data_IF_481908541567
#
_entry.id   IF_481908541567
#
_cell.length_a   1.000
_cell.length_b   1.000
_cell.length_c   1.000
_cell.angle_alpha   90.00
_cell.angle_beta   90.00
_cell.angle_gamma   90.00
#
_symmetry.space_group_name_H-M   'P 1'
#
loop_
_entity.id
_entity.type
_entity.pdbx_description
1 polymer ?
#
# COMPACT_ATOMS: atom_id res chain seq x y z
N UNK A 1 23.07 -0.79 -21.66
CA UNK A 1 22.56 -0.83 -20.00
C UNK A 1 23.07 -1.67 -18.72
N UNK A 2 23.11 -1.05 -17.60
CA UNK A 2 23.66 -1.79 -16.56
C UNK A 2 22.67 -2.84 -16.09
N UNK A 3 22.95 -4.06 -15.80
CA UNK A 3 22.48 -4.93 -15.45
C UNK A 3 21.96 -4.95 -14.20
N UNK A 4 23.21 -4.48 -13.26
CA UNK A 4 23.68 -4.76 -11.81
C UNK A 4 22.75 -3.37 -11.52
N UNK A 5 23.04 -2.50 -11.87
CA UNK A 5 22.50 -1.34 -11.29
C UNK A 5 20.90 -1.29 -11.45
N UNK A 6 20.08 -1.83 -12.82
CA UNK A 6 18.91 -2.11 -12.53
C UNK A 6 18.59 -3.45 -11.46
N UNK A 7 19.40 -4.49 -11.41
CA UNK A 7 18.95 -5.35 -10.22
C UNK A 7 18.41 -4.59 -8.94
N UNK A 8 19.82 -3.51 -8.54
CA UNK A 8 19.48 -2.88 -7.60
C UNK A 8 18.80 -1.89 -7.02
N UNK A 9 18.80 -1.35 -7.92
CA UNK A 9 17.21 -0.41 -8.20
C UNK A 9 15.92 -1.16 -8.03
N UNK A 10 15.56 -2.64 -8.62
CA UNK A 10 14.47 -3.31 -8.47
C UNK A 10 14.65 -3.79 -7.08
N UNK A 11 15.63 -4.36 -6.21
CA UNK A 11 15.49 -4.83 -4.83
C UNK A 11 15.22 -3.94 -3.86
N UNK A 12 15.90 -2.58 -4.31
CA UNK A 12 15.61 -1.61 -3.19
C UNK A 12 14.06 -0.96 -3.28
N UNK A 13 13.79 -0.77 -4.51
CA UNK A 13 12.45 -0.21 -4.90
C UNK A 13 11.32 -1.18 -3.98
N UNK A 14 11.24 -3.06 -4.19
CA UNK A 14 10.55 -3.52 -3.61
C UNK A 14 10.51 -3.59 -2.17
N UNK A 15 11.95 -3.62 -1.95
CA UNK A 15 12.41 -3.22 -0.29
C UNK A 15 11.52 -1.93 0.62
N UNK A 16 11.55 -1.09 0.04
CA UNK A 16 10.82 0.62 -0.04
C UNK A 16 9.67 -0.14 -0.49
N UNK A 17 8.98 -0.34 -1.29
CA UNK A 17 7.59 -0.58 -1.42
C UNK A 17 6.80 -1.65 -0.22
N UNK A 18 7.48 -2.85 0.15
CA UNK A 18 6.67 -3.43 0.94
C UNK A 18 6.84 -2.77 2.71
N UNK A 19 7.88 -1.71 2.59
CA UNK A 19 8.24 -1.13 4.41
C UNK A 19 6.65 -0.20 3.84
N UNK A 20 6.54 0.67 2.77
CA UNK A 20 5.78 1.82 2.44
C UNK A 20 4.49 1.24 2.89
N UNK A 21 3.71 -0.12 1.70
CA UNK A 21 2.63 -0.52 2.28
C UNK A 21 2.42 -1.11 3.73
N UNK A 22 3.57 -1.74 4.43
CA UNK A 22 3.25 -2.34 5.98
C UNK A 22 3.00 -1.56 6.92
N UNK A 23 3.85 -0.19 6.70
CA UNK A 23 3.25 1.29 7.59
C UNK A 23 1.59 1.81 7.04
N UNK A 24 1.13 1.63 6.25
CA UNK A 24 0.29 2.01 5.43
C UNK A 24 -1.01 1.07 6.50
N UNK A 25 -0.45 -0.49 6.40
CA UNK A 25 -1.29 -1.06 6.87
C UNK A 25 -1.64 -1.17 7.91
N UNK A 26 -0.42 -0.36 8.95
CA UNK A 26 -0.21 -0.59 10.44
C UNK A 26 -0.99 0.99 10.88
N UNK A 27 -1.37 1.57 10.01
CA UNK A 27 -2.58 2.85 10.40
C UNK A 27 -3.80 2.63 10.39
N UNK A 28 -4.49 1.41 9.63
CA UNK A 28 -5.81 0.78 9.80
C UNK A 28 -5.87 -0.29 10.79
N UNK A 29 -4.81 -0.42 11.63
CA UNK A 29 -4.99 -1.54 12.69
C UNK A 29 -4.09 -2.76 12.38
N UNK A 30 -3.66 -3.08 10.66
CA UNK A 30 -3.22 -4.17 10.22
C UNK A 30 -1.67 -4.64 10.53
N UNK A 31 -1.26 -5.27 11.04
CA UNK A 31 0.28 -5.99 11.30
C UNK A 31 0.43 -7.18 11.22
N UNK A 32 1.68 -7.46 11.29
CA UNK A 32 2.37 -9.00 11.76
C UNK A 32 2.38 -9.67 12.57
N UNK A 33 1.56 -9.06 14.14
CA UNK A 33 0.84 -9.49 14.81
C UNK A 33 -0.37 -9.80 15.03
N UNK A 34 -1.25 -9.16 14.32
CA UNK A 34 -2.87 -9.34 14.08
C UNK A 34 -3.43 -8.27 13.89
N UNK A 35 -4.54 -8.48 13.40
CA UNK A 35 -5.63 -7.32 13.00
C UNK A 35 -6.26 -6.91 14.39
N UNK A 36 -6.14 -5.39 14.42
CA UNK A 36 -6.55 -4.42 15.61
C UNK A 36 -8.32 -4.35 14.72
N UNK A 37 -9.03 -4.32 16.10
CA UNK A 37 -10.25 -4.05 16.22
C UNK A 37 -10.41 -2.56 16.24
N UNK A 38 -11.51 -1.90 15.70
CA UNK A 38 -11.35 -0.30 15.59
C UNK A 38 -11.72 0.17 16.86
N UNK A 39 -11.28 0.98 17.22
CA UNK A 39 -11.68 1.91 18.67
C UNK A 39 -13.24 1.32 19.03
N UNK A 40 -13.33 1.60 20.63
CA UNK A 40 -14.94 1.59 20.63
C UNK A 40 -15.88 3.51 20.43
N UNK A 41 -14.68 4.35 20.05
CA UNK A 41 -15.78 5.54 19.23
C UNK A 41 -15.89 5.59 18.47
N UNK A 42 -15.40 4.15 17.61
CA UNK A 42 -15.64 4.46 15.68
C UNK A 42 -17.62 4.31 15.84
N UNK A 43 -17.95 4.83 14.93
CA UNK A 43 -19.73 5.02 14.99
C UNK A 43 -19.82 5.89 13.34
N UNK A 44 -20.73 5.23 13.13
CA UNK A 44 -21.63 6.07 11.73
C UNK A 44 -20.51 5.55 10.37
N UNK A 45 -20.07 4.76 10.21
CA UNK A 45 -19.15 4.20 9.07
C UNK A 45 -18.00 5.07 9.18
N UNK A 46 -17.52 5.60 9.79
CA UNK A 46 -16.42 6.35 10.40
C UNK A 46 -15.37 5.16 11.60
N UNK A 47 -14.52 4.26 11.37
CA UNK A 47 -13.43 3.74 11.83
C UNK A 47 -12.08 4.75 12.60
N UNK A 48 -11.57 4.33 13.87
CA UNK A 48 -10.65 4.83 14.70
C UNK A 48 -9.78 3.44 14.86
N UNK A 49 -8.18 4.16 14.86
CA UNK A 49 -7.40 3.36 15.07
C UNK A 49 -6.12 3.57 15.76
N UNK A 50 -6.09 3.10 16.66
CA UNK A 50 -4.30 3.56 17.63
C UNK A 50 -3.76 3.47 17.01
N UNK A 51 -2.52 4.52 16.12
CA UNK A 51 -1.41 4.24 15.77
C UNK A 51 -0.04 4.69 16.82
N UNK A 52 -0.57 4.66 17.97
CA UNK A 52 0.43 5.13 19.17
C UNK A 52 0.98 6.73 19.16
N UNK A 53 0.26 7.90 18.56
CA UNK A 53 -0.15 9.66 18.44
C UNK A 53 -0.91 9.87 19.60
N UNK A 54 -1.40 10.76 19.75
CA UNK A 54 -2.10 11.71 20.75
C UNK A 54 -3.65 10.97 19.87
N UNK A 55 -3.64 11.46 18.54
CA UNK A 55 -5.05 11.53 17.90
C UNK A 55 -5.05 10.17 17.19
N UNK A 56 -6.16 9.05 17.43
CA UNK A 56 -6.17 8.10 16.91
C UNK A 56 -6.64 8.30 14.92
N UNK A 57 -5.71 7.67 14.49
CA UNK A 57 -6.12 7.80 12.90
C UNK A 57 -7.62 7.14 12.26
N UNK A 58 -8.10 8.14 11.70
CA UNK A 58 -9.47 7.60 11.01
C UNK A 58 -9.39 7.31 9.53
N UNK A 59 -10.82 6.32 9.52
CA UNK A 59 -11.07 6.07 7.76
C UNK A 59 -12.38 6.21 7.48
N UNK A 60 -13.19 6.17 6.52
CA UNK A 60 -14.15 6.27 6.45
C UNK A 60 -14.83 5.85 4.87
N UNK A 61 -15.97 5.27 4.92
CA UNK A 61 -16.82 5.05 3.53
C UNK A 61 -15.87 4.10 2.50
N UNK A 62 -15.09 4.34 0.99
CA UNK A 62 -14.61 3.44 0.87
C UNK A 62 -13.20 2.73 1.17
N UNK A 63 -12.57 3.94 2.22
CA UNK A 63 -11.76 3.29 2.43
C UNK A 63 -11.55 1.96 3.77
N UNK A 64 -13.01 1.82 4.10
CA UNK A 64 -13.25 1.20 5.26
C UNK A 64 -13.56 -0.05 4.69
N UNK A 65 -14.28 0.31 3.36
CA UNK A 65 -14.68 -1.46 2.68
C UNK A 65 -13.59 -2.02 1.98
N UNK A 66 -12.21 -1.13 1.58
CA UNK A 66 -11.18 -1.58 1.28
C UNK A 66 -10.50 -2.22 2.69
N UNK A 67 -10.18 -1.63 3.54
CA UNK A 67 -10.09 -2.21 4.67
C UNK A 67 -10.82 -3.70 4.82
N UNK A 68 -11.64 -4.15 5.18
CA UNK A 68 -12.80 -5.27 5.63
C UNK A 68 -11.89 -5.88 4.21
N UNK A 69 -12.22 -5.70 2.64
CA UNK A 69 -11.56 -6.74 1.49
C UNK A 69 -10.53 -7.35 1.43
N UNK A 70 -9.28 -6.40 1.74
CA UNK A 70 -8.12 -6.63 2.65
C UNK A 70 -7.86 -7.80 3.65
N UNK A 71 -8.71 -7.30 4.93
CA UNK A 71 -8.69 -8.27 6.04
C UNK A 71 -9.73 -9.75 5.49
N UNK A 72 -10.40 -9.82 4.47
CA UNK A 72 -10.69 -11.39 4.25
C UNK A 72 -9.84 -12.05 3.25
N UNK A 73 -8.89 -11.21 2.35
CA UNK A 73 -8.37 -11.81 1.91
C UNK A 73 -6.71 -12.42 2.43
N UNK A 74 -6.54 -11.47 3.48
CA UNK A 74 -5.50 -12.04 4.49
C UNK A 74 -6.36 -13.48 5.16
N UNK A 75 -7.39 -13.22 6.01
CA UNK A 75 -7.98 -14.31 6.33
C UNK A 75 -7.99 -16.01 5.79
N UNK A 76 -8.41 -15.69 4.55
CA UNK A 76 -8.43 -16.54 3.53
C UNK A 76 -7.19 -17.35 3.07
N UNK A 77 -5.93 -16.74 2.87
CA UNK A 77 -4.72 -16.89 3.27
C UNK A 77 -4.41 -17.59 4.06
N UNK A 78 -4.74 -17.12 4.98
CA UNK A 78 -4.32 -17.97 6.33
C UNK A 78 -4.97 -19.25 6.93
N UNK A 79 -6.21 -19.91 5.93
CA UNK A 79 -6.70 -20.95 6.16
C UNK A 79 -5.77 -21.92 5.70
N UNK A 80 -4.61 -21.47 4.79
CA UNK A 80 -3.58 -22.43 4.25
C UNK A 80 -2.24 -22.49 4.48
N UNK A 81 -2.20 -21.77 5.30
CA UNK A 81 -0.97 -21.18 6.32
C UNK A 81 -1.27 -20.79 7.83
N UNK A 82 -0.60 -20.32 8.12
CA UNK A 82 -0.31 -18.83 9.02
C UNK A 82 -0.59 -17.44 9.42
N UNK A 83 -1.16 -16.67 9.78
CA UNK A 83 -1.73 -15.56 10.09
C UNK A 83 -0.28 -14.62 9.62
N UNK A 84 1.29 -14.58 9.79
CA UNK A 84 1.88 -14.01 9.90
C UNK A 84 2.53 -14.56 8.45
N UNK A 85 2.51 -15.70 8.18
CA UNK A 85 3.23 -15.91 6.63
C UNK A 85 1.82 -15.19 5.62
N UNK A 86 0.48 -15.26 5.61
CA UNK A 86 -0.66 -14.52 4.86
C UNK A 86 -0.08 -13.34 4.70
N UNK A 87 -0.17 -12.50 5.91
CA UNK A 87 0.01 -10.93 6.14
C UNK A 87 1.15 -10.98 4.93
N UNK A 88 2.51 -11.50 5.34
CA UNK A 88 3.88 -11.25 4.57
C UNK A 88 3.49 -11.43 2.92
N UNK A 89 2.90 -12.23 2.97
CA UNK A 89 2.24 -13.03 1.47
C UNK A 89 1.37 -12.07 0.73
N UNK A 90 0.55 -11.27 1.48
CA UNK A 90 -0.49 -9.83 1.03
C UNK A 90 -0.25 -8.48 0.79
N UNK A 91 1.06 -8.48 1.77
CA UNK A 91 1.79 -7.11 1.60
C UNK A 91 2.66 -7.22 0.36
N UNK A 92 3.39 -8.48 0.09
CA UNK A 92 4.23 -8.46 -0.82
C UNK A 92 3.87 -8.15 -2.10
N UNK A 93 2.46 -9.17 -1.89
CA UNK A 93 1.27 -8.84 -3.64
C UNK A 93 0.68 -7.43 -3.45
N UNK A 94 0.61 -7.01 -2.43
CA UNK A 94 0.32 -4.98 -2.87
C UNK A 94 1.44 -4.35 -3.43
N UNK A 95 2.44 -4.71 -2.63
CA UNK A 95 3.71 -3.87 -3.04
C UNK A 95 4.28 -3.89 -4.37
N UNK A 96 4.28 -5.47 -5.26
CA UNK A 96 4.41 -6.26 -6.22
C UNK A 96 3.29 -5.40 -7.20
N UNK A 97 2.18 -5.40 -6.75
CA UNK A 97 1.14 -4.85 -7.98
C UNK A 97 1.69 -2.64 -8.09
N UNK A 98 2.14 -2.47 -6.78
CA UNK A 98 2.77 -1.33 -6.56
C UNK A 98 3.60 -0.96 -7.57
N UNK A 99 4.76 -1.94 -7.33
CA UNK A 99 5.96 -1.61 -8.42
C UNK A 99 5.57 -2.05 -9.75
N UNK A 100 5.05 -2.92 -9.94
CA UNK A 100 4.35 -2.82 -11.72
C UNK A 100 3.71 -1.84 -12.27
N UNK A 101 3.14 -1.45 -11.56
CA UNK A 101 2.22 0.21 -11.98
C UNK A 101 3.02 1.11 -11.98
N UNK A 102 4.35 1.70 -11.25
CA UNK A 102 4.85 2.50 -11.11
C UNK A 102 5.87 2.12 -12.92
N UNK A 103 6.41 1.19 -12.64
CA UNK A 103 7.00 0.64 -14.06
C UNK A 103 6.40 1.23 -14.96
N UNK A 104 5.00 0.89 -15.25
CA UNK A 104 4.50 0.88 -16.68
C UNK A 104 4.17 2.37 -16.33
N UNK A 105 3.80 3.24 -15.37
CA UNK A 105 3.92 4.77 -15.51
C UNK A 105 5.32 4.98 -16.32
N UNK A 106 6.40 4.72 -15.72
CA UNK A 106 7.53 4.99 -16.32
C UNK A 106 7.78 4.95 -17.87
N UNK A 107 7.58 3.86 -17.89
CA UNK A 107 7.79 3.30 -19.23
C UNK A 107 6.66 4.18 -20.34
N UNK A 108 5.32 4.33 -20.10
CA UNK A 108 4.53 5.44 -20.87
C UNK A 108 4.92 6.63 -20.79
N UNK A 109 5.89 7.00 -19.78
CA UNK A 109 6.53 9.18 -19.97
C UNK A 109 7.45 8.89 -21.12
N UNK A 110 8.35 8.24 -20.71
CA UNK A 110 9.78 7.34 -21.82
C UNK A 110 9.59 7.53 -22.99
N UNK A 111 7.95 6.78 -23.47
CA UNK A 111 7.73 6.43 -24.63
C UNK A 111 6.46 7.77 -24.95
N UNK A 112 6.19 8.63 -24.28
CA UNK A 112 5.05 9.38 -24.59
C UNK A 112 4.13 9.01 -25.06
N UNK A 113 3.47 8.26 -23.80
CA UNK A 113 2.05 7.59 -24.15
C UNK A 113 1.43 8.40 -23.35
N UNK A 114 1.71 9.41 -22.17
CA UNK A 114 0.51 10.12 -21.98
C UNK A 114 -0.01 10.91 -22.10
N UNK A 115 -1.25 10.96 -22.08
CA UNK A 115 -2.07 12.36 -22.75
C UNK A 115 -1.71 13.61 -22.12
N UNK A 116 -1.06 14.47 -23.29
CA UNK A 116 -0.84 15.63 -22.77
C UNK A 116 1.01 15.73 -22.27
N UNK A 117 1.54 14.86 -22.52
CA UNK A 117 3.12 14.82 -22.09
C UNK A 117 3.09 14.89 -20.87
N UNK A 118 2.63 14.67 -19.75
CA UNK A 118 2.58 14.37 -18.58
C UNK A 118 3.73 13.74 -18.21
N UNK A 119 4.51 14.15 -16.91
CA UNK A 119 5.50 13.42 -16.68
C UNK A 119 5.28 13.72 -14.95
N UNK A 120 4.61 12.29 -14.35
CA UNK A 120 4.25 11.68 -13.43
C UNK A 120 5.18 11.22 -12.28
N UNK A 121 6.33 10.75 -13.04
CA UNK A 121 7.66 9.78 -11.79
C UNK A 121 8.79 10.78 -11.93
N UNK A 122 8.77 11.99 -12.92
CA UNK A 122 10.02 12.39 -13.13
C UNK A 122 10.72 13.25 -12.52
N UNK A 123 9.98 13.79 -11.54
CA UNK A 123 10.00 14.25 -9.86
C UNK A 123 9.77 14.01 -8.99
N UNK A 124 11.21 14.49 -8.10
CA UNK A 124 10.63 13.61 -6.74
C UNK A 124 9.31 13.95 -6.27
N UNK A 125 8.68 15.08 -6.40
CA UNK A 125 7.42 15.42 -5.84
C UNK A 125 6.01 15.05 -6.26
N UNK A 126 6.39 14.30 -7.83
CA UNK A 126 5.39 13.42 -8.41
C UNK A 126 5.60 12.28 -7.26
N UNK A 127 6.37 11.18 -7.08
CA UNK A 127 6.19 9.99 -6.38
C UNK A 127 5.89 10.30 -5.28
N UNK A 128 5.76 11.82 -4.49
CA UNK A 128 5.54 11.60 -3.10
C UNK A 128 4.09 12.15 -3.28
N UNK A 129 3.65 12.65 -4.09
CA UNK A 129 2.25 12.89 -4.07
C UNK A 129 1.49 12.19 -4.93
N UNK A 130 1.77 11.04 -5.92
CA UNK A 130 1.43 9.52 -6.59
C UNK A 130 0.91 9.16 -5.52
N UNK A 131 1.96 8.88 -4.47
CA UNK A 131 1.86 7.79 -3.42
C UNK A 131 0.59 8.23 -2.46
N UNK A 132 0.99 9.52 -1.83
CA UNK A 132 -0.01 9.90 -0.94
C UNK A 132 -1.35 9.78 -1.20
N UNK A 133 -1.31 10.31 -2.91
CA UNK A 133 -2.96 10.46 -3.15
C UNK A 133 -3.69 8.56 -3.29
N UNK A 134 -2.62 7.84 -4.06
CA UNK A 134 -3.55 6.72 -4.19
C UNK A 134 -3.72 5.84 -2.93
N UNK A 135 -2.74 5.83 -1.89
CA UNK A 135 -2.89 5.45 -0.65
C UNK A 135 -3.77 5.77 0.24
N UNK A 136 -4.56 6.83 -0.13
CA UNK A 136 -6.05 7.58 0.61
C UNK A 136 -7.06 6.32 0.39
N UNK A 137 -6.96 6.27 -1.48
CA UNK A 137 -8.11 5.53 -2.08
C UNK A 137 -8.33 4.16 -2.24
N UNK A 138 -6.72 3.77 -2.52
CA UNK A 138 -6.50 2.42 -2.59
C UNK A 138 -5.62 1.49 -2.37
N UNK A 139 -5.86 0.85 -1.03
CA UNK A 139 -4.79 -0.08 -0.49
C UNK A 139 -4.84 -1.48 -1.31
N UNK A 140 -5.75 -1.51 -1.93
CA UNK A 140 -5.69 -2.79 -2.94
C UNK A 140 -5.70 -2.64 -4.22
#
# INVERSE_FOLDING_TARGET
>A
MNKTAIKNFAIWARNKLIADVSYDARLIGITEDGIAKPLPQSFGGTQFFDIGTAEPYSISGEAVRQRDKLIEVIQQKEKDTDYKTAYQYVIEEVAYTWFNRLIAIRFMEVNDYLPSHIRVLSSAVSYTHLRAHETRGNLV
#
